data_IF_273408549079
#
_entry.id   IF_273408549079
#
_cell.length_a   1.000
_cell.length_b   1.000
_cell.length_c   1.000
_cell.angle_alpha   90.00
_cell.angle_beta   90.00
_cell.angle_gamma   90.00
#
_symmetry.space_group_name_H-M   'P 1'
#
loop_
_entity.id
_entity.type
_entity.pdbx_description
1 polymer ?
#
# COMPACT_ATOMS: atom_id res chain seq x y z
N UNK A 1 9.78 -6.46 -0.19
CA UNK A 1 10.20 -6.18 -1.78
C UNK A 1 9.07 -4.90 -2.26
N UNK A 2 10.07 -3.76 -2.75
CA UNK A 2 9.89 -3.12 -3.84
C UNK A 2 8.52 -3.13 -4.41
N UNK A 3 7.07 -2.65 -4.76
CA UNK A 3 6.53 -2.38 -5.41
C UNK A 3 6.06 -0.98 -6.28
N UNK A 4 6.46 -0.42 -5.48
CA UNK A 4 6.23 1.20 -5.91
C UNK A 4 6.44 2.17 -4.84
N UNK A 5 7.38 3.74 -5.25
CA UNK A 5 7.70 4.45 -4.13
C UNK A 5 8.55 3.88 -2.98
N UNK A 6 8.04 4.65 -1.29
CA UNK A 6 8.87 4.22 -0.83
C UNK A 6 8.03 2.98 0.36
N UNK A 7 6.69 2.90 0.29
CA UNK A 7 5.48 2.21 0.89
C UNK A 7 4.83 0.94 -0.01
N UNK A 8 4.83 1.06 -1.19
CA UNK A 8 3.95 0.12 -1.96
C UNK A 8 5.11 -1.36 -2.13
N UNK A 9 4.37 -2.37 -1.13
CA UNK A 9 5.09 -3.81 -1.41
C UNK A 9 5.24 -4.71 -0.12
N UNK A 10 5.01 -5.94 -0.41
CA UNK A 10 5.65 -6.94 0.60
C UNK A 10 6.29 -6.49 1.29
N UNK A 11 6.54 -6.44 2.85
CA UNK A 11 8.31 -6.33 3.41
C UNK A 11 8.77 -4.72 2.58
N UNK A 12 7.70 -4.08 2.51
CA UNK A 12 8.83 -2.47 2.00
C UNK A 12 7.94 -1.54 2.75
N UNK A 13 8.83 -0.85 3.41
CA UNK A 13 7.94 0.52 4.40
C UNK A 13 9.10 1.74 4.66
N UNK A 14 8.92 2.75 4.34
CA UNK A 14 10.07 3.79 4.83
C UNK A 14 11.22 4.00 3.47
N UNK A 15 10.84 3.20 2.36
CA UNK A 15 11.83 2.95 1.55
C UNK A 15 12.65 2.20 2.13
N UNK A 16 12.73 1.09 3.25
CA UNK A 16 14.02 -0.26 3.37
C UNK A 16 12.47 -1.74 3.35
N UNK A 17 13.69 -2.28 3.37
CA UNK A 17 13.14 -3.60 3.01
C UNK A 17 13.17 -4.53 4.32
N UNK A 18 12.06 -3.90 5.20
CA UNK A 18 11.60 -4.19 6.21
C UNK A 18 9.74 -4.36 6.24
N UNK A 19 9.43 -5.48 7.41
CA UNK A 19 7.84 -5.55 7.16
C UNK A 19 7.10 -4.25 7.83
N UNK A 20 5.80 -4.34 7.32
CA UNK A 20 5.47 -3.02 8.27
C UNK A 20 4.87 -3.20 9.70
N UNK A 21 5.17 -4.18 10.65
CA UNK A 21 4.92 -4.36 11.74
C UNK A 21 5.90 -3.86 12.05
N UNK A 22 7.43 -3.83 11.68
CA UNK A 22 8.19 -2.59 12.15
C UNK A 22 8.05 -0.80 11.93
N UNK A 23 6.90 -0.52 11.47
CA UNK A 23 6.53 0.45 10.81
C UNK A 23 7.14 2.03 11.79
N UNK A 24 6.94 1.20 13.10
CA UNK A 24 7.24 2.95 13.90
C UNK A 24 8.53 2.73 14.67
N UNK A 25 9.28 1.77 13.95
CA UNK A 25 11.04 1.57 14.15
C UNK A 25 11.66 2.42 13.87
N UNK A 26 11.25 3.38 12.25
CA UNK A 26 12.01 4.12 11.60
C UNK A 26 11.45 5.15 11.23
N UNK A 27 12.17 6.55 11.08
CA UNK A 27 11.39 7.82 10.75
C UNK A 27 10.90 7.48 9.65
N UNK A 28 9.29 8.74 9.59
CA UNK A 28 8.98 8.50 8.36
C UNK A 28 9.74 9.08 7.33
N UNK A 29 9.23 8.57 6.01
CA UNK A 29 9.68 9.34 4.53
C UNK A 29 8.83 9.72 3.92
N UNK A 30 8.75 10.69 3.17
CA UNK A 30 7.41 11.23 2.49
C UNK A 30 7.35 10.67 1.55
N UNK A 31 6.01 10.34 1.20
CA UNK A 31 5.91 9.39 -0.11
C UNK A 31 5.90 10.64 -1.35
N UNK A 32 5.99 9.53 -2.64
CA UNK A 32 6.41 10.20 -3.81
C UNK A 32 4.87 10.50 -4.48
N UNK A 33 3.92 10.00 -4.45
CA UNK A 33 2.58 10.33 -4.55
C UNK A 33 1.18 10.29 -4.05
N UNK A 34 -0.03 10.12 -4.39
CA UNK A 34 -0.61 9.86 -3.48
C UNK A 34 -0.76 8.10 -3.45
N UNK A 35 -0.57 7.36 -4.56
CA UNK A 35 -0.50 6.23 -4.27
C UNK A 35 0.43 5.52 -3.76
N UNK A 36 1.46 6.22 -3.14
CA UNK A 36 2.46 5.80 -2.35
C UNK A 36 2.31 6.28 -0.52
N UNK A 37 1.67 7.29 -0.88
CA UNK A 37 0.31 7.81 0.29
C UNK A 37 -0.02 7.13 1.10
N UNK A 38 -1.45 6.44 -0.03
CA UNK A 38 -2.19 5.33 0.49
C UNK A 38 -1.32 4.01 0.64
N UNK A 39 -0.44 3.52 0.50
CA UNK A 39 0.47 2.21 0.50
C UNK A 39 0.93 2.67 2.01
N UNK A 40 1.60 3.79 2.33
CA UNK A 40 1.70 4.22 3.71
C UNK A 40 0.96 4.45 4.73
N UNK A 41 -0.47 4.75 4.88
CA UNK A 41 -1.23 4.63 5.07
C UNK A 41 -1.45 2.90 5.55
N UNK A 42 -1.70 1.98 4.50
CA UNK A 42 -1.70 0.91 4.38
C UNK A 42 -0.85 -0.18 5.29
N UNK A 43 0.97 0.45 5.28
CA UNK A 43 1.43 0.05 6.32
C UNK A 43 1.48 0.07 7.48
N UNK A 44 1.21 1.61 7.79
CA UNK A 44 0.87 2.22 9.36
C UNK A 44 -0.42 1.13 9.76
N UNK A 45 -1.82 0.95 9.40
CA UNK A 45 -2.36 0.12 9.47
C UNK A 45 -2.28 -1.32 10.08
N UNK A 46 -1.54 -1.79 9.15
CA UNK A 46 -0.92 -3.31 9.51
C UNK A 46 -0.18 -3.51 10.47
N UNK A 47 0.52 -2.21 10.71
CA UNK A 47 1.17 -2.50 11.97
C UNK A 47 0.87 -2.44 13.55
N UNK A 48 -0.43 -2.14 13.42
CA UNK A 48 -1.25 -1.70 14.89
C UNK A 48 -2.13 -3.38 14.80
N UNK A 49 -1.20 -4.29 14.95
CA UNK A 49 -1.60 -5.90 15.09
C UNK A 49 -2.30 -6.43 13.89
N UNK A 50 -2.08 -6.08 12.95
CA UNK A 50 -2.19 -7.11 11.24
C UNK A 50 -3.38 -6.24 10.63
N UNK A 51 -3.20 -5.83 9.44
CA UNK A 51 -3.61 -5.43 8.29
C UNK A 51 -4.95 -5.71 8.62
N UNK A 52 -5.88 -4.76 8.63
CA UNK A 52 -7.35 -4.95 8.67
C UNK A 52 -8.01 -4.77 7.38
N UNK A 53 -9.28 -5.40 7.22
CA UNK A 53 -10.39 -5.08 5.89
C UNK A 53 -10.24 -3.75 5.71
N UNK A 54 -10.47 -2.73 6.36
CA UNK A 54 -11.19 -1.97 6.44
C UNK A 54 -9.75 -0.85 5.51
N UNK A 55 -8.81 -1.20 6.49
CA UNK A 55 -7.40 -0.63 5.54
C UNK A 55 -7.18 -1.46 3.97
N UNK A 56 -7.29 -2.52 4.13
CA UNK A 56 -6.84 -2.82 2.61
C UNK A 56 -8.19 -2.26 1.27
N UNK A 57 -8.94 -2.23 1.83
CA UNK A 57 -10.18 -1.58 1.47
C UNK A 57 -9.61 -0.45 0.83
N UNK A 58 -9.61 0.89 1.59
CA UNK A 58 -8.83 2.21 1.60
C UNK A 58 -8.01 2.30 0.36
N UNK A 59 -6.79 1.15 0.74
CA UNK A 59 -5.69 1.00 -0.43
C UNK A 59 -6.35 0.89 -2.01
N UNK A 60 -7.22 -0.02 -2.06
CA UNK A 60 -8.28 -0.47 -3.55
C UNK A 60 -8.45 0.49 -3.81
N UNK A 61 -9.80 1.30 -3.06
CA UNK A 61 -10.00 2.42 -3.73
C UNK A 61 -9.28 3.97 -4.03
N UNK A 62 -8.20 3.84 -3.89
CA UNK A 62 -6.96 4.94 -3.87
C UNK A 62 -6.32 3.96 -5.50
N UNK A 63 -5.95 2.83 -5.29
CA UNK A 63 -5.28 2.41 -6.46
C UNK A 63 -5.93 2.29 -7.35
N UNK A 64 -7.53 1.82 -7.53
CA UNK A 64 -8.45 2.23 -8.65
C UNK A 64 -8.83 3.13 -9.46
N UNK A 65 -8.54 4.31 -8.33
CA UNK A 65 -8.44 6.08 -9.33
C UNK A 65 -7.23 6.37 -9.60
N UNK A 66 -6.19 5.91 -9.25
CA UNK A 66 -5.07 5.86 -9.83
C UNK A 66 -4.90 5.20 -11.58
N UNK A 67 -5.83 3.61 -11.19
CA UNK A 67 -5.43 3.11 -12.37
C UNK A 67 -6.47 3.43 -13.36
N UNK A 68 -7.54 4.19 -13.33
CA UNK A 68 -8.43 4.77 -14.29
C UNK A 68 -7.86 6.19 -14.19
N UNK A 69 -7.61 7.26 -13.46
CA UNK A 69 -7.12 8.93 -14.35
C UNK A 69 -5.91 8.76 -14.41
N UNK A 70 -4.67 7.91 -14.33
CA UNK A 70 -3.21 8.11 -14.55
C UNK A 70 -3.04 8.03 -16.29
N UNK A 71 -2.46 8.97 -16.95
CA UNK A 71 -1.86 8.72 -18.02
C UNK A 71 -0.76 7.68 -17.89
N UNK A 72 -0.26 7.76 -17.06
CA UNK A 72 1.02 7.18 -17.45
C UNK A 72 0.72 5.77 -17.52
N UNK A 73 0.87 4.99 -18.16
CA UNK A 73 0.69 3.12 -18.42
C UNK A 73 1.44 2.55 -17.33
N UNK A 74 2.78 2.67 -17.04
CA UNK A 74 2.85 1.54 -15.84
C UNK A 74 2.68 1.99 -14.43
N UNK A 75 2.33 3.32 -14.34
CA UNK A 75 1.68 3.83 -12.69
C UNK A 75 0.04 3.11 -12.86
N UNK A 76 -0.62 2.74 -14.00
CA UNK A 76 -1.67 2.46 -14.26
C UNK A 76 -1.90 0.87 -13.95
N UNK A 77 -0.71 -0.07 -14.45
CA UNK A 77 -0.60 -1.15 -14.08
C UNK A 77 0.10 -1.33 -13.21
N UNK A 78 0.71 -0.91 -12.68
CA UNK A 78 0.92 -0.97 -11.06
C UNK A 78 -0.25 -0.67 -10.29
N UNK A 79 -0.79 0.18 -10.23
CA UNK A 79 -2.20 0.33 -9.70
C UNK A 79 -3.29 -0.63 -9.80
N UNK A 80 -3.30 -1.06 -10.70
CA UNK A 80 -3.89 -1.90 -11.28
C UNK A 80 -3.61 -3.43 -10.09
N UNK A 81 -2.27 -3.79 -9.54
CA UNK A 81 -1.74 -4.94 -9.88
C UNK A 81 -1.97 -4.78 -7.94
N UNK A 82 -2.12 -3.57 -7.21
CA UNK A 82 -2.31 -3.27 -6.05
C UNK A 82 -3.92 -3.57 -5.26
N UNK A 83 -4.41 -3.04 -6.43
CA UNK A 83 -5.71 -3.05 -6.23
C UNK A 83 -6.70 -4.66 -6.48
N UNK A 84 -6.39 -5.42 -7.11
CA UNK A 84 -6.16 -6.50 -7.41
C UNK A 84 -6.03 -7.34 -6.37
N UNK A 85 -4.63 -7.37 -5.74
CA UNK A 85 -3.85 -7.80 -4.38
C UNK A 85 -4.78 -7.62 -3.25
N UNK A 86 -5.47 -6.25 -3.02
CA UNK A 86 -6.56 -5.58 -1.71
C UNK A 86 -7.29 -6.48 -1.84
N UNK A 87 -8.35 -6.64 -3.41
CA UNK A 87 -9.76 -6.64 -3.46
C UNK A 87 -9.40 -8.43 -2.47
N UNK A 88 -8.21 -9.09 -2.89
CA UNK A 88 -8.04 -10.45 -2.59
C UNK A 88 -8.03 -10.95 -0.79
N UNK A 89 -6.89 -9.56 -1.03
CA UNK A 89 -6.58 -9.85 0.89
C UNK A 89 -7.64 -9.60 1.46
N UNK A 90 -8.35 -8.14 1.51
CA UNK A 90 -9.51 -7.80 2.55
C UNK A 90 -10.69 -8.75 3.01
N UNK A 91 -11.26 -9.73 2.32
CA UNK A 91 -12.32 -10.73 2.88
C UNK A 91 -11.30 -11.92 3.50
N UNK A 92 -9.95 -12.05 3.75
CA UNK A 92 -9.51 -12.67 4.84
C UNK A 92 -8.81 -12.06 5.88
N UNK A 93 -9.37 -11.08 6.47
CA UNK A 93 -8.76 -10.14 7.12
C UNK A 93 -9.92 -10.50 8.01
N UNK A 94 -8.96 -10.02 9.30
CA UNK A 94 -9.90 -10.69 10.77
C UNK A 94 -10.00 -9.51 11.51
N UNK A 95 -9.59 -8.47 11.45
CA UNK A 95 -9.63 -7.19 11.66
C UNK A 95 -10.44 -6.26 10.58
#
# INVERSE_FOLDING_TARGET
MKVYGKYCGPNWTHGLNVPASDYDKYPEVRPIDRLDRACQAHDKDCSQGGCSAKGDLALRDVALAVAVSSPDIQLRATATLIALAMSGTAPTRSR
#
